data_IF_092586622966
#
_entry.id   IF_092586622966
#
_cell.length_a   1.000
_cell.length_b   1.000
_cell.length_c   1.000
_cell.angle_alpha   90.00
_cell.angle_beta   90.00
_cell.angle_gamma   90.00
#
_symmetry.space_group_name_H-M   'P 1'
#
loop_
_entity.id
_entity.type
_entity.pdbx_description
1 polymer ?
#
# COMPACT_ATOMS: atom_id res chain seq x y z
N UNK A 1 -16.76 -8.69 -0.76
CA UNK A 1 -16.22 -8.71 0.25
C UNK A 1 -15.11 -9.91 0.93
N UNK A 2 -13.92 -9.67 0.45
CA UNK A 2 -13.45 -10.92 1.34
C UNK A 2 -12.31 -10.66 2.13
N UNK A 3 -12.09 -11.90 3.09
CA UNK A 3 -11.87 -12.16 4.21
C UNK A 3 -10.36 -12.67 4.19
N UNK A 4 -9.09 -12.75 4.68
CA UNK A 4 -8.25 -13.23 5.21
C UNK A 4 -7.91 -13.36 6.41
N UNK A 5 -6.89 -14.31 7.14
CA UNK A 5 -6.19 -14.26 8.14
C UNK A 5 -5.15 -14.40 7.96
N UNK A 6 -4.15 -13.07 8.38
CA UNK A 6 -2.16 -13.09 8.31
C UNK A 6 -1.67 -13.39 9.18
N UNK A 7 -0.55 -14.38 9.28
CA UNK A 7 0.07 -13.98 11.13
C UNK A 7 1.13 -12.37 10.48
N UNK A 8 0.95 -11.56 11.47
CA UNK A 8 1.16 -9.78 11.39
C UNK A 8 2.62 -9.79 12.81
N UNK A 9 4.10 -10.40 12.20
CA UNK A 9 4.76 -10.20 13.56
C UNK A 9 4.27 -11.33 14.32
N UNK A 10 3.80 -11.23 15.42
CA UNK A 10 2.95 -12.78 16.54
C UNK A 10 1.84 -11.99 16.83
N UNK A 11 1.26 -11.74 15.70
CA UNK A 11 -0.48 -11.38 15.84
C UNK A 11 -1.15 -12.02 14.82
N UNK A 12 -1.77 -12.72 15.38
CA UNK A 12 -3.41 -13.36 13.59
C UNK A 12 -4.09 -12.05 13.95
N UNK A 13 -4.10 -11.40 12.64
CA UNK A 13 -4.71 -10.64 11.84
C UNK A 13 -6.08 -10.72 11.17
N UNK A 14 -7.19 -10.03 11.27
CA UNK A 14 -8.09 -10.18 9.92
C UNK A 14 -8.25 -9.36 9.43
N UNK A 15 -7.94 -8.99 7.78
CA UNK A 15 -7.81 -8.71 7.07
C UNK A 15 -8.83 -8.64 6.23
N UNK A 16 -9.94 -7.67 6.00
CA UNK A 16 -11.22 -7.66 5.17
C UNK A 16 -11.39 -6.19 4.03
N UNK A 17 -10.72 -6.40 2.64
CA UNK A 17 -11.08 -6.05 1.49
C UNK A 17 -12.50 -5.74 1.18
N UNK A 18 -13.14 -4.39 1.51
CA UNK A 18 -13.76 -3.64 1.09
C UNK A 18 -14.45 -2.67 -0.19
N UNK A 19 -14.34 -2.76 -1.11
CA UNK A 19 -14.40 -1.86 -2.34
C UNK A 19 -15.02 -0.35 -2.04
N UNK A 20 -14.82 0.68 -1.74
CA UNK A 20 -15.48 1.86 -1.26
C UNK A 20 -14.94 2.98 -1.63
N UNK A 21 -16.13 4.18 -2.25
CA UNK A 21 -15.44 5.27 -2.07
C UNK A 21 -15.37 6.04 -1.14
N UNK A 22 -16.03 5.75 -0.06
CA UNK A 22 -16.69 6.55 1.10
C UNK A 22 -15.28 6.31 1.93
N UNK A 23 -14.89 7.19 2.35
CA UNK A 23 -13.63 6.47 3.62
C UNK A 23 -14.62 6.19 4.81
N UNK A 24 -14.43 5.33 5.84
CA UNK A 24 -14.70 5.11 7.20
C UNK A 24 -14.71 6.67 8.45
N UNK A 25 -15.20 6.86 8.96
CA UNK A 25 -14.67 7.82 10.10
C UNK A 25 -13.65 7.89 10.79
N UNK A 26 -12.84 8.88 10.38
CA UNK A 26 -11.78 9.57 10.42
C UNK A 26 -10.45 8.87 11.79
N UNK A 27 -11.39 8.52 12.78
CA UNK A 27 -10.84 8.04 14.05
C UNK A 27 -10.71 6.83 13.94
N UNK A 28 -11.17 5.81 12.51
CA UNK A 28 -11.02 4.72 12.81
C UNK A 28 -9.58 4.10 11.57
N UNK A 29 -9.03 5.29 11.42
CA UNK A 29 -7.97 5.14 10.15
C UNK A 29 -7.10 5.17 11.21
N UNK A 30 -5.95 4.04 10.95
CA UNK A 30 -4.94 4.28 11.15
C UNK A 30 -3.45 4.36 10.82
N UNK A 31 -3.76 4.25 9.41
CA UNK A 31 -2.75 3.84 8.44
C UNK A 31 -3.52 3.85 7.11
N UNK A 32 -2.29 3.99 6.16
CA UNK A 32 -3.10 4.52 4.74
C UNK A 32 -1.86 3.85 3.80
N UNK A 33 -2.16 2.65 3.15
CA UNK A 33 -1.18 2.29 1.71
C UNK A 33 -1.75 2.77 1.00
N UNK A 34 -0.72 3.07 -0.18
CA UNK A 34 -0.68 3.88 -1.44
C UNK A 34 -0.22 2.34 -2.43
N UNK A 35 -1.17 2.52 -3.57
CA UNK A 35 -1.09 1.95 -4.62
C UNK A 35 -0.89 3.12 -6.02
N UNK A 36 0.33 3.53 -6.17
CA UNK A 36 0.58 4.09 -7.26
C UNK A 36 0.98 3.09 -8.47
N UNK A 37 0.36 3.65 -9.49
CA UNK A 37 0.43 2.72 -11.08
C UNK A 37 1.15 3.80 -11.76
N UNK A 38 1.76 3.78 -12.39
CA UNK A 38 2.60 3.93 -13.73
C UNK A 38 2.14 3.59 -15.28
N UNK A 39 0.79 3.86 -15.34
CA UNK A 39 0.57 3.11 -16.78
C UNK A 39 -0.50 1.79 -16.48
N UNK A 40 0.45 0.52 -16.62
CA UNK A 40 0.44 -0.63 -15.70
C UNK A 40 0.99 -1.04 -14.60
N UNK A 41 2.38 -0.84 -14.49
CA UNK A 41 3.17 -1.33 -13.83
C UNK A 41 2.61 -0.72 -11.90
N UNK A 42 2.86 -1.30 -10.99
CA UNK A 42 2.53 -0.62 -9.94
C UNK A 42 4.28 -0.69 -9.03
N UNK A 43 3.96 0.77 -8.36
CA UNK A 43 5.16 0.81 -7.31
C UNK A 43 5.71 0.05 -6.08
N UNK A 44 6.89 -0.60 -5.87
CA UNK A 44 7.00 -1.01 -4.81
C UNK A 44 8.23 -0.11 -4.23
N UNK A 45 8.28 0.11 -2.52
CA UNK A 45 9.37 0.58 -2.33
C UNK A 45 10.61 -0.49 -1.27
N UNK A 46 11.45 -0.15 -1.34
CA UNK A 46 12.80 -1.16 -0.46
C UNK A 46 12.57 -0.48 0.90
N UNK A 47 11.39 -0.88 1.98
CA UNK A 47 11.48 -0.12 2.99
C UNK A 47 12.42 -0.60 4.41
N UNK A 48 13.50 0.09 4.52
CA UNK A 48 14.61 -0.52 5.55
C UNK A 48 13.89 -1.40 6.91
N UNK A 49 14.79 -2.26 6.77
CA UNK A 49 14.18 -3.65 7.72
C UNK A 49 13.08 -4.55 7.42
N UNK A 50 12.09 -3.77 6.19
CA UNK A 50 10.91 -4.73 6.07
C UNK A 50 10.89 -5.35 4.45
N UNK A 51 11.39 -4.70 3.96
CA UNK A 51 11.77 -5.37 2.48
C UNK A 51 10.96 -4.62 1.82
N UNK A 52 10.88 -5.05 0.38
CA UNK A 52 9.19 -4.43 -0.74
C UNK A 52 7.69 -4.42 -0.02
N UNK A 53 7.64 -3.42 0.07
CA UNK A 53 6.36 -3.08 0.43
C UNK A 53 5.70 -1.77 -0.57
N UNK A 54 4.42 -1.76 -0.59
CA UNK A 54 3.75 -0.47 -0.82
C UNK A 54 3.76 0.70 -0.07
N UNK A 55 3.96 2.03 -0.60
CA UNK A 55 4.35 3.22 0.23
C UNK A 55 3.10 3.53 0.92
N UNK A 56 3.54 3.90 2.02
CA UNK A 56 2.40 3.71 3.30
C UNK A 56 3.16 4.15 4.61
N UNK A 57 1.99 3.96 5.83
CA UNK A 57 2.27 4.99 7.37
C UNK A 57 1.39 5.02 7.78
N UNK A 58 1.45 5.52 9.10
CA UNK A 58 0.59 6.00 10.21
C UNK A 58 0.20 7.66 9.92
N UNK A 59 -1.28 7.64 10.20
CA UNK A 59 -1.65 8.99 9.95
C UNK A 59 -1.19 10.09 11.71
N UNK A 60 -0.13 11.19 11.48
CA UNK A 60 -0.08 11.89 12.14
C UNK A 60 -0.76 12.65 12.99
N UNK A 61 -0.72 12.90 14.45
CA UNK A 61 -1.92 14.12 15.17
C UNK A 61 -2.54 14.99 13.99
N UNK A 62 -3.65 15.23 13.99
CA UNK A 62 -3.90 16.33 13.02
C UNK A 62 -4.10 16.33 11.55
N UNK A 63 -3.53 15.17 10.79
CA UNK A 63 -3.80 14.34 9.55
C UNK A 63 -4.86 14.18 9.27
N UNK A 64 -5.88 14.56 8.05
CA UNK A 64 -6.16 14.13 7.40
C UNK A 64 -5.72 12.67 6.50
N UNK A 65 -6.56 11.43 6.65
CA UNK A 65 -6.11 10.34 6.03
C UNK A 65 -5.75 10.49 4.63
N UNK A 66 -6.22 11.77 3.45
CA UNK A 66 -5.80 11.82 2.29
C UNK A 66 -4.43 12.65 2.39
N UNK A 67 -4.10 13.70 3.30
CA UNK A 67 -2.79 14.42 3.81
C UNK A 67 -1.90 13.49 3.64
N UNK A 68 -2.25 12.46 4.90
CA UNK A 68 -0.98 11.11 5.07
C UNK A 68 -0.89 10.23 3.52
N UNK A 69 -1.94 9.80 2.97
CA UNK A 69 -2.08 9.76 1.29
C UNK A 69 -1.00 9.71 0.92
N UNK A 70 -0.97 11.15 0.84
CA UNK A 70 -0.20 12.29 -0.19
C UNK A 70 1.24 12.01 0.46
N UNK A 71 1.35 12.41 1.65
CA UNK A 71 2.90 12.90 2.68
C UNK A 71 3.39 11.03 2.10
N UNK A 72 3.19 10.08 2.49
CA UNK A 72 3.50 8.61 2.29
C UNK A 72 4.10 8.32 0.76
N UNK A 73 2.84 8.43 0.30
CA UNK A 73 3.62 8.47 -1.51
C UNK A 73 4.37 9.32 -1.90
N UNK A 74 4.77 10.41 -1.31
CA UNK A 74 5.71 11.57 -1.75
C UNK A 74 7.06 10.84 -1.03
N UNK A 75 6.87 10.96 0.58
CA UNK A 75 8.22 10.42 1.28
C UNK A 75 8.66 9.16 1.04
N UNK A 76 7.77 8.38 0.82
CA UNK A 76 8.71 6.78 0.52
C UNK A 76 8.64 6.57 -0.84
N UNK A 77 7.34 6.71 -1.55
CA UNK A 77 7.36 6.71 -3.06
C UNK A 77 8.01 7.78 -4.40
N UNK A 78 8.48 8.81 -3.81
CA UNK A 78 9.15 9.82 -4.50
C UNK A 78 8.41 9.82 -5.86
N UNK A 79 7.03 9.97 -5.51
CA UNK A 79 5.84 9.89 -6.55
C UNK A 79 6.39 11.20 -7.39
N UNK A 80 6.18 12.47 -6.98
CA UNK A 80 6.77 13.85 -7.65
C UNK A 80 8.62 13.92 -7.45
N UNK A 81 9.19 14.82 -7.89
CA UNK A 81 10.37 15.23 -7.63
C UNK A 81 11.64 15.20 -8.99
N UNK A 82 12.73 15.91 -8.86
CA UNK A 82 13.55 16.18 -9.46
C UNK A 82 14.46 15.13 -9.67
N UNK A 83 14.50 14.44 -8.93
CA UNK A 83 15.51 13.00 -9.16
C UNK A 83 14.19 11.83 -8.40
N UNK A 84 15.35 10.51 -8.65
CA UNK A 84 15.05 9.43 -8.87
C UNK A 84 15.52 8.62 -7.46
N UNK A 85 14.42 7.90 -6.51
CA UNK A 85 15.05 7.11 -5.24
C UNK A 85 15.52 5.43 -5.83
N UNK A 86 16.94 5.14 -5.40
CA UNK A 86 16.98 3.78 -5.99
C UNK A 86 16.15 2.65 -5.20
N UNK A 87 15.68 3.31 -4.15
CA UNK A 87 14.94 2.21 -3.23
C UNK A 87 13.36 1.95 -4.05
N UNK A 88 13.33 2.15 -4.85
CA UNK A 88 12.04 1.54 -5.44
C UNK A 88 12.05 1.30 -7.06
N UNK A 89 10.82 0.33 -7.36
CA UNK A 89 10.88 -0.27 -8.30
C UNK A 89 9.60 -0.03 -8.82
N UNK A 90 8.90 -0.72 -10.30
CA UNK A 90 7.89 -0.53 -10.84
C UNK A 90 7.92 -2.23 -11.41
N UNK A 91 6.51 -2.67 -10.97
CA UNK A 91 6.63 -3.77 -10.91
C UNK A 91 5.28 -4.50 -11.83
N UNK A 92 5.65 -5.07 -12.67
CA UNK A 92 4.18 -6.07 -13.26
C UNK A 92 3.24 -6.19 -12.09
N UNK A 93 1.91 -5.76 -12.57
CA UNK A 93 0.71 -7.01 -11.61
C UNK A 93 0.69 -8.13 -11.04
N UNK A 94 1.29 -8.69 -12.18
CA UNK A 94 1.12 -10.18 -12.11
C UNK A 94 2.48 -10.61 -11.45
N UNK A 95 3.17 -9.95 -11.00
CA UNK A 95 4.74 -10.68 -10.90
C UNK A 95 5.25 -9.77 -8.97
N UNK A 96 3.80 -9.43 -9.07
CA UNK A 96 3.94 -8.90 -7.10
C UNK A 96 4.28 -10.17 -5.75
N UNK A 97 3.77 -11.64 -6.53
CA UNK A 97 3.96 -12.68 -5.75
C UNK A 97 5.65 -12.85 -5.36
N UNK A 98 6.22 -12.59 -6.39
CA UNK A 98 8.07 -12.11 -6.10
C UNK A 98 8.62 -11.38 -5.49
N UNK A 99 8.21 -10.34 -5.56
CA UNK A 99 8.88 -9.53 -4.22
C UNK A 99 8.24 -8.78 -3.39
N UNK A 100 6.75 -8.71 -3.08
CA UNK A 100 6.03 -8.54 -2.02
C UNK A 100 5.81 -9.80 -0.79
N UNK A 101 6.61 -10.00 -0.17
CA UNK A 101 6.67 -10.99 0.59
C UNK A 101 5.11 -11.37 1.70
N UNK A 102 4.75 -10.07 1.77
CA UNK A 102 3.18 -10.51 2.58
C UNK A 102 1.85 -10.61 1.51
N UNK A 103 2.20 -10.76 0.02
CA UNK A 103 1.15 -11.15 -0.90
C UNK A 103 0.35 -12.01 -0.96
N UNK A 104 -1.12 -11.87 -0.96
CA UNK A 104 -2.32 -12.72 -0.33
C UNK A 104 -3.27 -12.39 -1.27
N UNK A 105 -4.22 -13.08 -1.09
CA UNK A 105 -5.55 -13.04 -1.71
C UNK A 105 -6.03 -11.85 -1.94
N UNK A 106 -6.00 -10.86 -0.56
CA UNK A 106 -6.40 -9.80 -0.46
C UNK A 106 -5.74 -8.79 -1.25
N UNK A 107 -4.66 -8.80 -1.30
CA UNK A 107 -4.00 -7.59 -1.82
C UNK A 107 -3.93 -8.38 -3.91
N UNK A 108 -4.30 -9.40 -3.97
CA UNK A 108 -4.84 -9.34 -5.60
C UNK A 108 -6.01 -8.84 -6.05
N UNK A 109 -7.20 -8.82 -4.90
CA UNK A 109 -8.24 -8.49 -5.05
C UNK A 109 -8.13 -7.04 -5.20
N UNK A 110 -7.39 -6.15 -4.29
CA UNK A 110 -7.29 -4.97 -4.44
C UNK A 110 -6.61 -4.55 -6.25
N UNK A 111 -5.71 -5.46 -6.40
CA UNK A 111 -4.85 -5.19 -7.73
C UNK A 111 -5.97 -5.17 -8.60
N UNK A 112 -6.03 -6.31 -8.73
CA UNK A 112 -7.64 -7.32 -9.88
C UNK A 112 -8.52 -5.66 -10.03
N UNK A 113 -8.69 -5.48 -9.50
CA UNK A 113 -9.70 -3.93 -8.72
C UNK A 113 -9.55 -2.47 -9.56
N UNK A 114 -8.27 -2.39 -9.40
CA UNK A 114 -7.78 -1.80 -9.50
C UNK A 114 -7.55 -1.25 -11.34
N UNK A 115 -7.24 -2.54 -11.90
CA UNK A 115 -6.82 -2.53 -12.87
C UNK A 115 -8.06 -2.81 -14.21
N UNK A 116 -9.20 -3.11 -14.11
CA UNK A 116 -10.49 -2.73 -14.25
C UNK A 116 -10.87 -1.78 -15.32
#
# INVERSE_FOLDING_TARGET
>A
MTTTYVNWGESNVKLTWEKNNLLPPDHLITSVHVFCFQEDPLLLVDVNHRGWDFPGGHIEPGESPEDCFKREAQEEGYVEGKYESAQRMFVNPNDMASYYHNWNILYKEIVDCAIQ
#
